data_IF_073606289946
#
_entry.id   IF_073606289946
#
_cell.length_a   1.000
_cell.length_b   1.000
_cell.length_c   1.000
_cell.angle_alpha   90.00
_cell.angle_beta   90.00
_cell.angle_gamma   90.00
#
_symmetry.space_group_name_H-M   'P 1'
#
loop_
_entity.id
_entity.type
_entity.pdbx_description
1 polymer ?
#
# COMPACT_ATOMS: atom_id res chain seq x y z
N UNK A 1 -14.52 2.37 -3.69
CA UNK A 1 -14.30 3.23 -4.81
C UNK A 1 -12.82 2.89 -5.47
N UNK A 2 -13.08 2.68 -6.66
CA UNK A 2 -11.68 2.39 -7.36
C UNK A 2 -10.79 3.13 -7.81
N UNK A 3 -10.00 3.68 -7.04
CA UNK A 3 -9.24 4.95 -7.37
C UNK A 3 -7.96 4.73 -8.65
N UNK A 4 -8.37 4.46 -9.37
CA UNK A 4 -7.33 4.05 -10.58
C UNK A 4 -6.58 5.30 -11.42
N UNK A 5 -6.84 6.73 -11.08
CA UNK A 5 -6.04 7.54 -11.71
C UNK A 5 -5.41 9.06 -10.76
N UNK A 6 -4.01 8.78 -11.03
CA UNK A 6 -3.30 9.90 -10.35
C UNK A 6 -2.43 9.67 -8.99
N UNK A 7 -2.07 8.27 -8.68
CA UNK A 7 -1.31 8.56 -7.78
C UNK A 7 0.34 8.53 -7.85
N UNK A 8 1.05 9.47 -8.00
CA UNK A 8 2.41 9.65 -7.62
C UNK A 8 2.77 9.20 -6.23
N UNK A 9 2.86 8.15 -6.02
CA UNK A 9 2.89 7.86 -4.73
C UNK A 9 4.82 8.13 -4.20
N UNK A 10 4.17 9.49 -3.53
CA UNK A 10 5.91 9.57 -2.87
C UNK A 10 5.65 8.63 -1.32
N UNK A 11 6.31 7.39 -1.92
CA UNK A 11 5.93 6.30 -1.13
C UNK A 11 7.49 6.52 -0.05
N UNK A 12 7.28 6.90 0.97
CA UNK A 12 7.69 6.45 2.22
C UNK A 12 7.56 4.89 2.77
N UNK A 13 8.76 4.65 2.12
CA UNK A 13 8.88 2.68 2.31
C UNK A 13 9.76 2.13 3.48
N UNK A 14 9.30 1.89 4.67
CA UNK A 14 9.67 1.24 5.78
C UNK A 14 9.65 -0.40 5.50
N UNK A 15 10.64 -1.05 5.18
CA UNK A 15 10.46 -2.88 4.94
C UNK A 15 11.57 -3.06 5.83
N UNK A 16 11.20 -4.23 6.91
CA UNK A 16 11.86 -4.64 7.59
C UNK A 16 11.97 -6.26 7.77
N UNK A 17 12.82 -6.85 7.49
CA UNK A 17 12.42 -8.52 7.80
C UNK A 17 11.97 -8.87 8.61
N UNK A 18 10.73 -10.01 8.88
CA UNK A 18 10.40 -9.83 10.04
C UNK A 18 9.86 -11.65 10.24
N UNK A 19 9.97 -12.35 9.10
CA UNK A 19 9.85 -13.78 9.28
C UNK A 19 11.28 -14.55 9.72
N UNK A 20 11.04 -15.97 10.47
CA UNK A 20 12.84 -16.64 10.89
C UNK A 20 12.38 -17.82 9.00
N UNK A 21 10.67 -17.89 8.75
CA UNK A 21 10.64 -18.92 8.03
C UNK A 21 10.59 -18.46 6.59
N UNK A 22 9.89 -16.97 6.27
CA UNK A 22 8.85 -16.98 5.26
C UNK A 22 10.10 -15.37 4.73
N UNK A 23 9.81 -15.18 3.61
CA UNK A 23 10.54 -13.57 3.57
C UNK A 23 9.14 -12.69 3.35
N UNK A 24 9.16 -12.35 4.51
CA UNK A 24 7.74 -11.16 4.84
C UNK A 24 8.63 -9.33 5.49
N UNK A 25 8.54 -8.70 4.92
CA UNK A 25 8.00 -7.24 5.63
C UNK A 25 7.25 -6.77 6.49
N UNK A 26 7.47 -6.33 7.32
CA UNK A 26 6.52 -5.00 7.69
C UNK A 26 6.54 -3.78 6.51
N UNK A 27 5.66 -3.45 6.06
CA UNK A 27 5.34 -2.21 5.16
C UNK A 27 4.84 -1.34 6.18
N UNK A 28 5.29 0.03 6.23
CA UNK A 28 4.28 1.25 6.31
C UNK A 28 4.61 2.42 5.20
N UNK A 29 3.47 2.60 4.53
CA UNK A 29 4.16 3.11 2.86
C UNK A 29 2.39 4.40 3.10
N UNK A 30 2.66 5.10 2.72
CA UNK A 30 1.84 6.52 1.96
C UNK A 30 1.76 6.47 0.90
N UNK A 31 0.46 6.81 0.60
CA UNK A 31 -0.26 7.15 -0.72
C UNK A 31 -0.82 8.51 -0.84
N UNK A 32 0.01 9.43 -1.27
CA UNK A 32 -0.47 10.85 -1.56
C UNK A 32 -0.76 10.84 -2.84
N UNK A 33 -1.85 11.72 -2.61
CA UNK A 33 -2.90 11.94 -4.30
C UNK A 33 -2.66 13.45 -4.62
N UNK A 34 -2.03 13.65 -6.09
CA UNK A 34 -1.61 14.77 -6.73
C UNK A 34 -2.58 15.11 -7.24
N UNK A 35 -3.45 14.79 -7.71
CA UNK A 35 -4.44 15.15 -8.75
C UNK A 35 -5.97 14.63 -8.77
N UNK A 36 -7.03 15.30 -9.34
CA UNK A 36 -8.31 15.47 -9.41
C UNK A 36 -9.05 15.60 -8.03
N UNK A 37 -10.49 14.84 -7.47
CA UNK A 37 -10.51 15.38 -6.30
C UNK A 37 -9.87 14.99 -5.15
N UNK A 38 -8.96 14.17 -5.40
CA UNK A 38 -8.10 13.42 -3.85
C UNK A 38 -6.98 14.57 -4.00
N UNK A 39 -6.57 15.31 -4.56
CA UNK A 39 -5.32 16.00 -4.70
C UNK A 39 -5.36 17.09 -3.03
N UNK A 40 -4.20 16.54 -2.98
CA UNK A 40 -3.44 16.72 -1.53
C UNK A 40 -4.35 16.01 -0.15
N UNK A 41 -4.53 15.34 -0.85
CA UNK A 41 -4.56 13.66 0.12
C UNK A 41 -4.32 12.80 0.57
N UNK A 42 -4.13 12.01 1.39
CA UNK A 42 -3.34 10.94 1.32
C UNK A 42 -3.65 9.64 2.37
N UNK A 43 -3.63 8.64 2.06
CA UNK A 43 -3.96 7.37 3.04
C UNK A 43 -2.31 6.45 3.52
N UNK A 44 -2.43 6.14 4.81
CA UNK A 44 -1.38 5.69 5.40
C UNK A 44 -1.69 4.08 5.64
N UNK A 45 -0.96 2.84 5.31
CA UNK A 45 -0.99 1.60 4.85
C UNK A 45 0.04 0.97 6.21
N UNK A 46 -0.21 -0.05 6.96
CA UNK A 46 1.01 -0.69 7.97
C UNK A 46 0.86 -2.27 8.12
N UNK A 47 1.31 -3.15 7.33
CA UNK A 47 0.92 -3.94 7.61
C UNK A 47 1.65 -5.07 7.67
N UNK A 48 1.46 -6.68 7.45
CA UNK A 48 2.36 -7.43 7.04
C UNK A 48 2.23 -7.57 5.87
N UNK A 49 3.30 -7.72 4.69
CA UNK A 49 3.51 -7.86 3.44
C UNK A 49 4.90 -9.26 3.09
N UNK A 50 4.07 -10.03 2.88
CA UNK A 50 4.93 -11.39 2.79
C UNK A 50 5.07 -11.28 1.08
N UNK A 51 6.17 -11.33 0.78
CA UNK A 51 6.16 -11.16 -1.03
C UNK A 51 6.07 -12.16 -1.79
N UNK A 52 5.84 -13.24 -0.94
CA UNK A 52 5.72 -14.69 -1.40
C UNK A 52 4.50 -14.86 -1.35
N UNK A 53 3.19 -14.66 -0.72
CA UNK A 53 1.61 -14.33 -1.06
C UNK A 53 1.56 -13.35 -2.04
N UNK A 54 0.79 -13.91 -3.13
CA UNK A 54 0.00 -13.29 -4.82
C UNK A 54 -0.70 -12.08 -4.39
N UNK A 55 -1.43 -12.22 -2.87
CA UNK A 55 -2.70 -11.28 -2.71
C UNK A 55 -2.20 -11.13 -1.10
N UNK A 56 -2.37 -9.39 -0.74
CA UNK A 56 -1.96 -9.68 0.97
C UNK A 56 -3.23 -7.72 0.84
N UNK A 57 -3.53 -8.42 2.18
CA UNK A 57 -4.68 -7.11 2.86
C UNK A 57 -3.92 -6.55 3.72
N UNK A 58 -4.02 -5.19 3.44
CA UNK A 58 -3.22 -4.15 4.60
C UNK A 58 -4.07 -3.29 4.86
N UNK A 59 -4.36 -2.54 6.28
CA UNK A 59 -4.81 -1.87 6.91
C UNK A 59 -4.44 -0.61 6.54
N UNK A 60 -5.61 0.13 6.20
CA UNK A 60 -6.02 1.80 6.08
C UNK A 60 -6.08 2.51 7.99
N UNK A 61 -4.49 2.43 8.17
CA UNK A 61 -4.17 3.04 9.58
C UNK A 61 -4.35 4.69 10.18
N UNK A 62 -5.05 5.40 8.95
CA UNK A 62 -4.68 6.67 8.60
C UNK A 62 -5.04 7.27 7.64
N UNK A 63 -5.84 8.28 7.35
CA UNK A 63 -6.00 9.21 5.93
C UNK A 63 -5.76 10.77 6.38
N UNK A 64 -5.63 11.81 5.30
CA UNK A 64 -5.09 12.80 5.58
C UNK A 64 -6.53 13.78 4.37
N UNK A 65 -6.37 14.94 4.57
CA UNK A 65 -7.72 15.25 3.62
C UNK A 65 -9.24 14.93 3.13
N UNK A 66 -9.70 14.57 2.24
CA UNK A 66 -10.12 13.63 2.10
C UNK A 66 -10.77 12.49 2.76
N UNK A 67 -10.05 11.45 2.77
CA UNK A 67 -9.69 10.49 3.65
C UNK A 67 -9.58 10.39 5.34
N UNK A 68 -9.59 11.87 5.59
CA UNK A 68 -9.89 12.10 7.21
C UNK A 68 -10.59 11.27 7.93
N UNK A 69 -9.81 10.56 8.90
CA UNK A 69 -10.47 9.61 9.39
C UNK A 69 -11.26 8.40 8.69
N UNK A 70 -10.95 8.15 7.79
CA UNK A 70 -11.39 6.91 6.93
C UNK A 70 -10.70 5.76 7.93
N UNK A 71 -11.55 4.73 7.32
CA UNK A 71 -11.12 3.38 7.96
C UNK A 71 -11.39 2.00 6.24
N UNK A 72 -10.58 0.83 6.60
CA UNK A 72 -10.92 0.19 5.34
C UNK A 72 -9.54 -0.58 5.00
N UNK A 73 -9.39 -0.82 4.20
CA UNK A 73 -7.71 -1.90 3.49
C UNK A 73 -7.43 -1.84 1.96
N UNK A 74 -6.27 -2.14 1.77
CA UNK A 74 -5.75 -2.26 0.67
C UNK A 74 -5.26 -3.85 0.60
N UNK A 75 -5.87 -4.40 -0.91
CA UNK A 75 -5.26 -5.55 -1.46
C UNK A 75 -3.89 -4.96 -2.10
N UNK A 76 -2.88 -5.24 -1.85
CA UNK A 76 -1.61 -5.76 -2.47
C UNK A 76 -1.36 -6.59 -3.49
N UNK A 77 -1.29 -6.80 -4.32
CA UNK A 77 -1.16 -7.55 -5.56
C UNK A 77 0.06 -8.17 -6.19
N UNK A 78 1.04 -9.34 -5.91
CA UNK A 78 2.34 -9.33 -6.65
C UNK A 78 1.97 -9.75 -7.81
N UNK A 79 2.60 -8.97 -8.98
CA UNK A 79 2.28 -9.33 -10.73
C UNK A 79 3.80 -9.91 -10.81
N UNK A 80 4.76 -9.26 -10.56
CA UNK A 80 6.26 -9.69 -11.01
C UNK A 80 7.00 -9.48 -9.87
N UNK A 81 8.27 -10.40 -9.50
CA UNK A 81 9.18 -10.20 -8.47
C UNK A 81 9.98 -10.88 -8.59
N UNK A 82 11.58 -10.00 -9.07
CA UNK A 82 12.47 -10.30 -9.60
C UNK A 82 13.62 -10.82 -8.19
N UNK A 83 13.61 -12.06 -7.22
CA UNK A 83 14.20 -12.46 -6.25
C UNK A 83 15.90 -11.68 -6.45
N UNK A 84 16.46 -11.95 -7.43
CA UNK A 84 18.18 -11.66 -7.47
C UNK A 84 18.18 -10.05 -8.02
N UNK A 85 17.43 -9.42 -8.19
CA UNK A 85 17.52 -7.79 -7.30
C UNK A 85 16.81 -7.02 -6.72
N UNK A 86 15.43 -7.56 -6.39
CA UNK A 86 14.55 -7.34 -5.28
C UNK A 86 13.38 -6.63 -6.25
N UNK A 87 13.63 -6.55 -7.28
CA UNK A 87 12.65 -5.61 -8.05
C UNK A 87 11.24 -6.37 -8.01
N UNK A 88 10.32 -5.27 -8.17
CA UNK A 88 9.22 -5.84 -8.07
C UNK A 88 8.11 -5.23 -8.19
N UNK A 89 6.75 -5.82 -9.16
CA UNK A 89 5.41 -4.72 -9.23
C UNK A 89 4.52 -5.28 -8.66
N UNK A 90 3.75 -4.55 -8.33
CA UNK A 90 2.95 -4.51 -7.34
C UNK A 90 1.75 -3.43 -7.66
N UNK A 91 0.56 -4.26 -7.95
CA UNK A 91 -0.64 -3.54 -8.04
C UNK A 91 -1.56 -3.14 -6.48
N UNK A 92 -2.08 -2.22 -6.67
CA UNK A 92 -3.00 -1.73 -4.61
C UNK A 92 -4.09 -1.10 -5.28
N UNK A 93 -5.39 -2.42 -4.65
CA UNK A 93 -6.29 -1.88 -5.12
C UNK A 93 -7.00 -1.26 -3.76
N UNK A 94 -8.11 -0.10 -3.29
CA UNK A 94 -8.03 0.10 -1.85
C UNK A 94 -9.54 0.59 -1.99
N UNK A 95 -10.32 0.14 -0.72
CA UNK A 95 -11.21 0.23 -0.16
C UNK A 95 -11.36 0.68 1.28
N UNK A 96 -11.75 2.20 0.96
CA UNK A 96 -12.25 3.06 2.01
C UNK A 96 -13.50 2.78 2.55
N UNK A 97 -13.80 2.83 3.79
CA UNK A 97 -14.87 2.52 4.29
C UNK A 97 -15.42 4.29 4.71
N UNK A 98 -16.50 5.34 4.30
CA UNK A 98 -16.91 6.10 4.93
C UNK A 98 -17.40 6.45 6.46
#
# INVERSE_FOLDING_TARGET
MNMASGINPTTIKAAQPTGQNEVALIMAMDFAFTDGIYNGSCISLLGKNSAVNPAREMPIVAGTGLFRLTSGYAIAQTYRLDVTTGDAIVGHQYTSTD
#
